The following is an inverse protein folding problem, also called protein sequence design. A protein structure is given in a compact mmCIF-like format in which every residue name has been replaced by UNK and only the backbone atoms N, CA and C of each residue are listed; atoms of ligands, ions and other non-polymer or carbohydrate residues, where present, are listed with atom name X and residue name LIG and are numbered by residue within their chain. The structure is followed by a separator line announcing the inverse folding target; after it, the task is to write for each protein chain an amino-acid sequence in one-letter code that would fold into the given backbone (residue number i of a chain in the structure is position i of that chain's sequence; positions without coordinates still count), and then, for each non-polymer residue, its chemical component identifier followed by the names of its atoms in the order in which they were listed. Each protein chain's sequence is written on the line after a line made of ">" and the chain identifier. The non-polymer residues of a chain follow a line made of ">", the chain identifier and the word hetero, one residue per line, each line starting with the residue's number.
data_IF_326575477505
#
_entry.id   IF_326575477505
#
_cell.length_a   1.000
_cell.length_b   1.000
_cell.length_c   1.000
_cell.angle_alpha   90.00
_cell.angle_beta   90.00
_cell.angle_gamma   90.00
#
_symmetry.space_group_name_H-M   'P 1'
#
loop_
_entity.id
_entity.type
_entity.pdbx_description
1 polymer ?
#
# COMPACT_ATOMS: atom_id res chain seq x y z
N UNK A 1 9.06 8.54 -7.34
CA UNK A 1 10.05 8.62 -8.37
C UNK A 1 10.02 9.62 -9.44
N UNK A 2 10.30 11.14 -9.80
CA UNK A 2 10.09 11.60 -11.12
C UNK A 2 10.37 11.41 -11.91
N UNK A 3 10.65 11.98 -13.35
CA UNK A 3 11.16 11.74 -14.30
C UNK A 3 12.37 10.79 -14.63
N UNK A 4 12.99 10.12 -15.80
CA UNK A 4 13.94 10.13 -16.13
C UNK A 4 14.04 10.51 -17.88
N UNK A 5 15.02 10.94 -17.38
CA UNK A 5 15.85 10.96 -19.25
C UNK A 5 15.73 10.64 -20.47
N UNK A 6 14.88 10.98 -21.74
CA UNK A 6 14.68 10.22 -22.60
C UNK A 6 13.45 9.56 -22.41
N UNK A 7 12.90 9.63 -21.05
CA UNK A 7 11.71 8.53 -20.56
C UNK A 7 12.45 6.68 -20.94
N UNK A 8 13.94 6.70 -20.17
CA UNK A 8 14.00 5.58 -20.54
C UNK A 8 14.33 5.37 -19.48
N UNK A 9 14.35 3.38 -19.00
CA UNK A 9 14.42 2.73 -17.64
C UNK A 9 16.05 2.91 -18.21
N UNK A 10 16.22 2.98 -16.69
CA UNK A 10 17.77 2.55 -16.34
C UNK A 10 18.31 1.48 -15.16
N UNK A 11 19.32 1.45 -15.37
CA UNK A 11 19.63 -0.14 -14.89
C UNK A 11 20.77 0.61 -13.50
N UNK A 12 20.28 0.03 -12.41
CA UNK A 12 21.35 0.79 -11.10
C UNK A 12 21.80 -0.93 -10.71
N UNK A 13 23.11 -0.63 -10.58
CA UNK A 13 24.09 -1.86 -10.38
C UNK A 13 24.20 -2.27 -8.72
N UNK A 14 24.49 -3.02 -8.11
CA UNK A 14 25.18 -2.95 -7.01
C UNK A 14 25.74 -2.67 -6.75
N UNK A 15 26.11 -2.28 -5.51
CA UNK A 15 27.60 -1.61 -5.24
C UNK A 15 27.36 0.03 -5.83
N UNK A 16 26.92 0.20 -6.25
CA UNK A 16 26.86 1.78 -6.99
C UNK A 16 26.42 2.88 -5.98
N UNK A 17 26.62 4.08 -6.58
CA UNK A 17 25.85 5.07 -5.73
C UNK A 17 24.95 5.46 -6.53
N UNK A 18 23.99 6.11 -5.77
CA UNK A 18 22.71 6.72 -6.09
C UNK A 18 22.07 7.77 -5.63
N UNK A 19 21.80 9.12 -6.07
CA UNK A 19 21.22 10.06 -5.20
C UNK A 19 20.18 10.41 -5.41
N UNK A 20 19.11 10.19 -4.22
CA UNK A 20 18.30 10.65 -4.63
C UNK A 20 17.80 12.54 -4.18
N UNK A 21 17.33 12.92 -5.17
CA UNK A 21 17.38 14.66 -5.06
C UNK A 21 16.21 15.22 -4.87
N UNK A 22 15.86 16.37 -4.16
CA UNK A 22 15.03 17.52 -4.40
C UNK A 22 14.80 18.83 -5.42
N UNK A 23 15.87 18.72 -6.17
CA UNK A 23 15.91 18.70 -7.31
C UNK A 23 15.14 18.94 -8.35
N UNK A 24 14.74 19.61 -9.34
CA UNK A 24 13.58 19.49 -10.34
C UNK A 24 14.88 18.61 -11.64
N UNK A 25 15.08 17.95 -11.80
CA UNK A 25 15.68 17.30 -12.81
C UNK A 25 15.46 15.79 -13.31
N UNK A 26 15.58 15.81 -14.57
CA UNK A 26 15.19 14.10 -15.72
C UNK A 26 16.76 13.06 -14.47
N UNK A 27 15.99 12.77 -14.03
CA UNK A 27 16.96 11.44 -13.50
C UNK A 27 17.80 10.35 -14.54
N UNK A 28 19.07 10.10 -14.17
CA UNK A 28 19.79 8.89 -15.13
C UNK A 28 20.43 8.28 -13.92
N UNK A 29 21.42 7.18 -14.69
CA UNK A 29 21.68 6.22 -13.72
C UNK A 29 23.01 6.47 -11.99
N UNK A 30 22.57 7.88 -11.94
CA UNK A 30 23.44 8.73 -11.32
C UNK A 30 22.25 9.21 -9.74
N UNK A 31 21.33 9.41 -10.41
CA UNK A 31 20.26 10.65 -9.58
C UNK A 31 19.02 10.59 -10.07
N UNK A 32 17.64 9.97 -9.25
CA UNK A 32 16.34 10.70 -9.72
C UNK A 32 15.85 11.93 -8.63
N UNK A 33 15.17 12.44 -9.15
CA UNK A 33 14.25 13.70 -8.20
C UNK A 33 13.11 12.82 -7.67
N UNK A 34 12.79 13.31 -6.04
CA UNK A 34 11.78 12.96 -5.87
C UNK A 34 10.68 13.38 -5.50
N UNK A 35 9.13 13.32 -4.75
CA UNK A 35 8.49 14.27 -4.82
C UNK A 35 8.23 14.82 -3.82
N UNK A 36 8.41 13.73 -2.61
CA UNK A 36 8.66 14.16 -1.26
C UNK A 36 9.47 15.19 -1.16
N UNK A 37 9.87 16.78 -1.03
CA UNK A 37 11.13 17.31 -0.55
C UNK A 37 11.33 17.33 0.41
N UNK A 38 10.70 17.14 1.58
CA UNK A 38 11.66 16.74 2.68
C UNK A 38 11.77 15.44 3.39
N UNK A 39 12.15 14.73 2.57
CA UNK A 39 12.48 13.39 3.14
C UNK A 39 13.68 13.47 3.41
N UNK A 40 14.91 14.41 2.89
CA UNK A 40 16.15 14.05 3.69
C UNK A 40 16.23 14.38 5.20
N UNK A 41 15.01 15.21 6.05
CA UNK A 41 15.13 15.83 7.28
C UNK A 41 14.35 14.22 8.08
N UNK A 42 13.62 13.45 7.19
CA UNK A 42 12.80 12.54 7.90
C UNK A 42 13.89 11.28 7.93
N UNK A 43 14.78 10.83 7.02
CA UNK A 43 16.05 9.84 7.16
C UNK A 43 17.35 10.17 7.27
N UNK A 44 17.74 9.78 8.07
CA UNK A 44 19.33 9.35 8.52
C UNK A 44 19.85 8.34 7.75
N UNK A 45 21.39 8.67 8.06
CA UNK A 45 22.70 7.72 7.17
C UNK A 45 22.03 6.23 8.06
N UNK A 46 22.38 5.35 7.38
CA UNK A 46 22.23 3.90 7.30
C UNK A 46 20.63 3.29 7.34
N UNK A 47 19.87 4.43 6.77
CA UNK A 47 18.52 3.98 6.73
C UNK A 47 18.19 3.59 5.25
N UNK A 48 17.24 2.57 5.54
CA UNK A 48 16.81 2.00 4.22
C UNK A 48 16.02 2.48 3.48
N UNK A 49 16.12 2.67 2.00
CA UNK A 49 14.93 3.21 1.04
C UNK A 49 14.80 2.35 -0.15
N UNK A 50 13.51 1.92 0.08
CA UNK A 50 13.19 0.80 -1.02
C UNK A 50 12.30 1.52 -2.04
N UNK A 51 12.63 0.84 -3.60
CA UNK A 51 12.29 1.32 -4.37
C UNK A 51 11.28 0.59 -5.27
N UNK A 52 9.96 1.13 -5.96
CA UNK A 52 9.33 -0.24 -7.10
C UNK A 52 8.57 -1.14 -6.48
N UNK A 53 8.07 -0.85 -5.20
CA UNK A 53 7.80 -2.49 -4.42
C UNK A 53 8.99 -3.23 -3.44
N UNK A 54 9.98 -2.47 -3.42
CA UNK A 54 11.00 -3.14 -2.49
C UNK A 54 11.85 -3.98 -3.56
N UNK A 55 11.77 -3.51 -5.00
CA UNK A 55 12.73 -4.72 -6.04
C UNK A 55 14.36 -3.85 -5.90
N UNK A 56 13.92 -2.43 -5.80
CA UNK A 56 14.98 -1.73 -5.60
C UNK A 56 15.34 -1.28 -4.34
N UNK A 57 16.58 -1.51 -3.68
CA UNK A 57 17.28 -1.33 -1.88
C UNK A 57 18.31 -0.22 -1.95
N UNK A 58 18.41 0.50 -1.37
CA UNK A 58 19.47 1.22 -1.44
C UNK A 58 19.73 1.37 0.37
N UNK A 59 20.44 1.71 0.87
CA UNK A 59 21.43 2.22 1.89
C UNK A 59 21.79 3.78 1.36
N UNK A 60 21.37 4.33 2.99
CA UNK A 60 21.81 5.92 2.87
C UNK A 60 23.05 5.97 3.43
N UNK A 61 23.95 6.63 2.72
CA UNK A 61 25.60 6.91 2.88
C UNK A 61 25.80 8.18 3.21
N UNK A 62 25.09 8.94 3.18
CA UNK A 62 25.19 10.46 3.71
C UNK A 62 24.12 11.40 2.83
N UNK A 63 23.44 12.34 3.90
CA UNK A 63 22.75 13.59 3.39
C UNK A 63 23.39 14.52 3.45
N UNK A 64 23.13 15.39 1.95
CA UNK A 64 23.99 16.29 1.82
C UNK A 64 23.26 17.77 0.94
N UNK A 65 22.86 19.02 1.58
CA UNK A 65 22.24 19.67 1.02
C UNK A 65 21.06 19.29 0.11
N UNK A 66 19.83 18.80 0.79
CA UNK A 66 19.10 17.97 0.58
C UNK A 66 19.08 16.91 -0.63
N UNK A 67 19.88 16.68 -1.09
CA UNK A 67 20.36 15.25 -1.13
C UNK A 67 20.82 14.28 -0.45
N UNK A 68 19.89 12.77 -0.69
CA UNK A 68 20.46 12.09 -0.53
C UNK A 68 21.10 10.60 -0.77
N UNK A 69 22.51 10.46 -0.36
CA UNK A 69 23.28 9.95 -1.23
C UNK A 69 23.28 8.42 -0.76
N UNK A 70 22.98 7.42 -1.48
CA UNK A 70 22.96 6.44 -1.65
C UNK A 70 23.84 5.07 -2.15
N UNK A 71 24.13 3.77 -1.23
CA UNK A 71 24.60 2.98 -2.18
C UNK A 71 23.56 1.73 -2.02
N UNK A 72 23.32 1.50 -3.51
CA UNK A 72 22.44 0.11 -4.00
C UNK A 72 23.08 -1.09 -3.59
N UNK A 73 22.28 -1.50 -2.83
CA UNK A 73 22.26 -2.97 -1.95
C UNK A 73 21.32 -3.88 -2.84
N UNK A 74 20.36 -3.91 -3.61
CA UNK A 74 19.98 -4.46 -4.15
C UNK A 74 19.23 -3.75 -5.83
N UNK A 75 20.12 -3.90 -6.77
CA UNK A 75 19.99 -3.41 -8.24
C UNK A 75 18.68 -3.75 -8.83
N UNK A 76 18.47 -2.91 -10.11
CA UNK A 76 17.40 -3.36 -11.04
C UNK A 76 17.62 -2.20 -12.02
N UNK A 77 16.28 -2.56 -12.99
CA UNK A 77 15.40 -1.78 -13.86
C UNK A 77 14.57 -0.75 -13.14
N UNK A 78 15.02 0.60 -13.17
CA UNK A 78 14.46 1.79 -12.65
C UNK A 78 13.61 2.05 -13.59
N UNK A 79 12.34 2.19 -13.40
CA UNK A 79 11.22 3.20 -14.35
C UNK A 79 10.79 4.43 -13.78
N UNK A 80 9.72 5.48 -14.62
CA UNK A 80 9.38 6.80 -14.02
C UNK A 80 8.51 6.22 -12.95
N UNK A 81 7.84 7.39 -12.09
CA UNK A 81 7.33 7.37 -11.50
C UNK A 81 6.83 6.20 -10.12
N UNK A 82 8.01 5.14 -10.23
CA UNK A 82 8.14 4.55 -9.10
C UNK A 82 7.66 5.03 -7.71
N UNK A 83 7.51 4.51 -6.55
CA UNK A 83 7.11 4.71 -5.57
C UNK A 83 8.07 4.25 -4.77
N UNK A 84 8.56 5.25 -3.42
CA UNK A 84 9.84 4.96 -2.40
C UNK A 84 9.33 4.92 -1.28
N UNK A 85 9.54 3.60 -0.33
CA UNK A 85 8.97 3.43 0.42
C UNK A 85 10.48 3.30 1.72
N UNK A 86 10.06 3.65 3.17
CA UNK A 86 11.35 4.43 3.93
C UNK A 86 10.89 3.33 5.46
N UNK A 87 11.21 2.18 5.40
CA UNK A 87 10.64 1.52 6.40
C UNK A 87 11.05 1.90 7.95
N UNK A 88 9.99 2.02 8.63
CA UNK A 88 10.41 2.33 9.83
C UNK A 88 10.85 3.30 10.38
N UNK A 89 10.75 4.51 9.23
CA UNK A 89 10.80 6.08 9.03
C UNK A 89 9.36 6.81 9.58
N UNK A 90 9.08 7.48 10.38
CA UNK A 90 7.81 8.52 10.41
C UNK A 90 7.95 9.53 9.58
N UNK A 91 7.81 9.55 8.37
CA UNK A 91 7.26 10.69 7.07
C UNK A 91 6.28 11.85 7.65
N UNK A 92 6.80 12.81 7.38
CA UNK A 92 5.98 13.95 8.11
C UNK A 92 4.98 14.65 6.46
N UNK A 93 4.62 13.52 6.34
CA UNK A 93 3.72 14.15 4.66
C UNK A 93 2.23 14.52 5.27
N UNK A 94 1.48 15.47 5.08
CA UNK A 94 0.09 15.55 5.32
C UNK A 94 -0.66 14.58 4.83
N UNK A 95 -1.55 14.13 5.57
CA UNK A 95 -2.25 12.92 5.79
C UNK A 95 -3.13 13.07 4.53
N UNK A 96 -3.67 14.19 3.84
CA UNK A 96 -4.60 14.44 2.20
C UNK A 96 -3.44 15.60 1.66
N UNK A 97 -3.40 15.38 0.27
CA UNK A 97 -2.74 16.38 -0.38
C UNK A 97 -3.97 17.48 -0.98
N UNK A 98 -3.56 18.53 -1.66
CA UNK A 98 -4.49 19.74 -2.43
C UNK A 98 -5.31 18.36 -3.33
N UNK A 99 -4.44 17.98 -4.00
CA UNK A 99 -4.69 17.13 -5.14
C UNK A 99 -5.87 15.38 -4.84
N UNK A 100 -5.80 15.09 -3.48
CA UNK A 100 -6.55 14.73 -2.87
C UNK A 100 -7.97 14.98 -2.62
N UNK A 101 -7.84 16.33 -2.29
CA UNK A 101 -9.14 16.98 -1.56
C UNK A 101 -9.88 17.53 -2.95
N UNK A 102 -8.98 17.62 -4.25
CA UNK A 102 -9.78 17.74 -5.66
C UNK A 102 -10.65 16.44 -6.20
N UNK A 103 -9.85 15.69 -6.18
CA UNK A 103 -10.38 14.39 -6.35
C UNK A 103 -11.80 13.76 -5.64
N UNK A 104 -12.00 13.99 -4.02
CA UNK A 104 -12.83 13.99 -2.77
C UNK A 104 -13.87 14.66 -3.12
N UNK A 105 -13.71 16.03 -3.74
CA UNK A 105 -14.54 16.93 -4.00
C UNK A 105 -15.45 16.51 -5.63
N UNK A 106 -14.51 16.25 -6.48
CA UNK A 106 -15.06 15.34 -7.71
C UNK A 106 -15.73 13.60 -7.58
N UNK A 107 -15.34 13.07 -6.37
CA UNK A 107 -15.81 11.81 -6.36
C UNK A 107 -17.66 12.11 -5.62
N UNK A 108 -17.27 13.02 -4.99
CA UNK A 108 -18.70 13.49 -4.15
C UNK A 108 -19.87 13.85 -5.64
N UNK A 109 -19.56 14.81 -6.30
CA UNK A 109 -20.36 14.97 -7.65
C UNK A 109 -20.73 13.84 -8.42
N UNK A 110 -19.94 12.74 -8.28
CA UNK A 110 -20.05 11.53 -8.83
C UNK A 110 -20.85 10.42 -8.04
N UNK A 111 -21.33 10.83 -6.70
CA UNK A 111 -22.44 9.96 -5.97
C UNK A 111 -21.83 8.71 -5.89
N UNK A 112 -20.12 8.95 -5.37
CA UNK A 112 -19.36 7.65 -4.47
C UNK A 112 -20.04 7.27 -3.87
N UNK A 113 -20.36 5.87 -2.89
CA UNK A 113 -20.41 4.79 -2.35
C UNK A 113 -19.15 4.81 -1.33
N UNK A 114 -18.18 4.86 -1.53
CA UNK A 114 -16.52 4.56 -0.70
C UNK A 114 -15.40 5.37 -1.28
N UNK A 115 -14.42 5.98 0.02
CA UNK A 115 -13.44 6.24 -0.71
C UNK A 115 -12.63 5.77 0.27
N UNK A 116 -11.42 4.87 -0.51
CA UNK A 116 -10.38 3.86 -0.27
C UNK A 116 -9.44 4.87 0.19
N UNK A 117 -9.01 5.54 1.43
CA UNK A 117 -7.84 6.16 1.76
C UNK A 117 -6.90 5.77 1.82
N UNK A 118 -5.52 5.87 1.23
CA UNK A 118 -3.85 4.91 1.08
C UNK A 118 -3.28 5.35 2.15
N UNK A 119 -2.04 4.63 2.38
CA UNK A 119 -1.34 5.04 3.48
C UNK A 119 -1.70 5.93 4.53
N UNK A 120 -2.73 5.38 5.44
CA UNK A 120 -3.04 5.90 6.51
C UNK A 120 -2.31 5.74 7.49
N UNK A 121 -2.31 6.58 8.37
CA UNK A 121 -1.10 6.66 9.61
C UNK A 121 -2.16 6.91 10.95
N UNK A 122 -2.68 7.32 10.96
CA UNK A 122 -3.41 7.57 12.09
C UNK A 122 -5.36 8.37 12.19
N UNK A 123 -5.59 8.48 12.95
CA UNK A 123 -6.92 8.58 13.17
C UNK A 123 -7.25 10.27 12.63
N UNK A 124 -6.48 10.80 12.31
CA UNK A 124 -6.30 12.34 11.52
C UNK A 124 -6.66 12.65 10.42
N UNK A 125 -5.90 11.94 9.21
CA UNK A 125 -5.80 11.53 8.39
C UNK A 125 -7.82 11.31 7.64
N UNK A 126 -8.13 9.94 8.71
CA UNK A 126 -9.26 9.80 8.53
C UNK A 126 -10.87 11.30 8.78
N UNK A 127 -9.92 12.23 10.21
CA UNK A 127 -11.21 12.93 10.41
C UNK A 127 -11.32 14.10 9.33
N UNK A 128 -9.69 14.45 8.58
CA UNK A 128 -9.79 15.34 7.83
C UNK A 128 -10.74 15.17 6.44
N UNK A 129 -10.58 13.70 6.39
CA UNK A 129 -11.51 13.50 4.88
C UNK A 129 -13.05 13.56 5.10
N UNK A 130 -13.04 12.57 6.60
CA UNK A 130 -14.96 13.06 6.87
C UNK A 130 -15.44 14.43 6.75
N UNK A 131 -14.16 15.69 7.48
CA UNK A 131 -14.43 16.83 7.63
C UNK A 131 -14.99 17.51 5.93
N UNK A 132 -14.35 16.69 5.56
CA UNK A 132 -13.72 17.63 4.19
C UNK A 132 -15.58 17.23 3.50
N UNK A 133 -15.81 15.75 3.18
CA UNK A 133 -17.36 14.93 3.29
C UNK A 133 -17.98 15.71 3.45
N UNK A 134 -18.22 16.03 4.50
CA UNK A 134 -19.46 16.51 5.55
C UNK A 134 -19.23 18.25 5.24
N UNK A 135 -18.24 18.71 5.12
CA UNK A 135 -18.92 20.34 4.64
C UNK A 135 -19.19 20.22 3.28
N UNK A 136 -19.22 18.84 2.08
CA UNK A 136 -19.79 19.01 0.73
C UNK A 136 -20.42 18.63 0.40
N UNK A 137 -21.08 17.88 1.21
CA UNK A 137 -22.76 17.27 0.75
C UNK A 137 -22.58 15.39 0.83
N UNK A 138 -21.18 15.61 1.37
CA UNK A 138 -20.84 13.52 1.07
C UNK A 138 -20.82 12.84 2.37
N UNK A 139 -21.73 13.07 3.35
CA UNK A 139 -21.85 12.62 4.66
C UNK A 139 -21.94 10.86 4.60
N UNK A 140 -22.78 10.76 4.01
CA UNK A 140 -23.07 9.39 3.45
C UNK A 140 -22.52 8.44 2.87
N UNK A 141 -20.84 9.34 2.47
CA UNK A 141 -19.53 8.33 2.00
C UNK A 141 -18.68 7.58 3.17
N UNK A 142 -18.62 6.14 2.73
CA UNK A 142 -17.92 5.76 3.71
C UNK A 142 -16.20 5.86 3.32
N UNK A 143 -15.28 5.48 4.39
CA UNK A 143 -14.16 5.44 4.67
C UNK A 143 -13.73 4.59 5.07
N UNK A 144 -12.57 3.92 3.82
CA UNK A 144 -11.79 2.65 4.29
C UNK A 144 -10.81 3.22 4.28
N UNK A 145 -9.97 2.86 5.37
CA UNK A 145 -8.38 3.02 5.67
C UNK A 145 -7.79 2.09 5.34
N UNK A 146 -7.06 2.40 4.73
CA UNK A 146 -6.06 1.19 4.10
C UNK A 146 -4.45 1.22 4.81
N UNK A 147 -4.26 0.07 5.49
CA UNK A 147 -2.95 -0.03 6.16
C UNK A 147 -1.87 -0.38 5.48
N UNK A 148 -1.12 0.11 5.06
CA UNK A 148 0.26 -0.28 4.27
C UNK A 148 1.83 0.23 4.94
N UNK A 149 1.45 0.48 6.62
CA UNK A 149 2.43 0.85 6.94
C UNK A 149 2.94 0.52 8.35
N UNK A 150 3.85 0.50 9.01
CA UNK A 150 3.89 0.24 10.38
C UNK A 150 3.58 1.31 11.41
N UNK A 151 3.14 2.73 11.04
CA UNK A 151 2.69 3.41 11.97
C UNK A 151 0.95 3.07 11.74
N UNK A 152 0.76 2.79 10.70
CA UNK A 152 -1.37 2.30 10.22
C UNK A 152 -1.30 1.40 11.26
N UNK A 153 -0.11 0.61 11.49
CA UNK A 153 -0.03 -0.88 12.40
C UNK A 153 -0.34 -0.35 13.52
N UNK A 154 0.66 0.27 14.16
CA UNK A 154 0.49 0.70 15.32
C UNK A 154 -0.48 1.66 15.86
N UNK A 155 -1.01 2.42 15.19
CA UNK A 155 -2.00 2.99 15.56
C UNK A 155 -3.29 2.79 15.14
N UNK A 156 -3.67 1.13 14.71
CA UNK A 156 -5.35 0.55 14.42
C UNK A 156 -5.89 0.88 15.11
N UNK A 157 -5.42 0.51 16.73
CA UNK A 157 -7.35 1.03 17.02
C UNK A 157 -7.85 2.67 17.59
N UNK A 158 -7.13 3.20 16.91
CA UNK A 158 -8.11 4.91 17.05
C UNK A 158 -8.34 4.95 15.22
N UNK A 159 -7.64 4.55 14.27
CA UNK A 159 -7.88 4.22 12.84
C UNK A 159 -9.36 3.52 12.66
N UNK A 160 -9.63 1.83 13.47
CA UNK A 160 -10.60 1.69 13.21
C UNK A 160 -11.76 2.12 13.88
N UNK A 161 -11.96 3.09 15.13
CA UNK A 161 -12.84 4.03 15.36
C UNK A 161 -13.09 5.21 14.65
N UNK A 162 -12.54 5.54 13.88
CA UNK A 162 -12.66 6.63 12.92
C UNK A 162 -13.15 6.53 11.42
N UNK A 163 -12.23 5.30 10.99
CA UNK A 163 -13.09 4.88 9.71
C UNK A 163 -14.49 3.91 9.94
N UNK A 164 -14.50 3.89 8.36
CA UNK A 164 -15.95 3.05 8.40
C UNK A 164 -15.53 1.66 7.42
N UNK A 165 -14.51 1.22 7.57
CA UNK A 165 -13.75 0.37 6.67
C UNK A 165 -12.36 0.20 6.95
N UNK A 166 -11.82 -1.05 6.76
CA UNK A 166 -10.61 -1.22 6.98
C UNK A 166 -9.92 -1.94 6.01
N UNK A 167 -8.84 -1.15 5.31
CA UNK A 167 -8.38 -2.43 4.17
C UNK A 167 -7.01 -2.92 4.87
N UNK A 168 -6.49 -3.92 4.85
CA UNK A 168 -5.30 -4.73 5.07
C UNK A 168 -4.50 -4.79 3.46
N UNK A 169 -3.96 -3.90 3.16
CA UNK A 169 -2.98 -3.84 1.52
C UNK A 169 -1.90 -4.56 1.84
N UNK A 170 -2.04 -5.58 1.88
CA UNK A 170 -0.68 -6.39 2.58
C UNK A 170 0.73 -6.45 0.90
N UNK A 171 0.44 -5.98 0.13
CA UNK A 171 1.36 -5.62 -0.95
C UNK A 171 2.26 -4.25 -0.36
N UNK A 172 1.81 -3.21 0.05
CA UNK A 172 2.39 -1.94 0.21
C UNK A 172 2.87 -2.66 1.94
N UNK A 173 2.07 -3.23 2.59
CA UNK A 173 2.28 -3.67 4.10
C UNK A 173 3.97 -4.03 3.95
N UNK A 174 4.27 -5.61 3.13
CA UNK A 174 4.94 -6.50 2.99
C UNK A 174 6.32 -5.66 2.23
N UNK A 175 6.13 -4.64 2.13
CA UNK A 175 7.39 -3.74 1.58
C UNK A 175 7.45 -2.89 2.73
N UNK A 176 6.76 -2.29 3.72
CA UNK A 176 7.35 -1.28 4.69
C UNK A 176 7.85 -2.18 6.27
N UNK A 177 7.25 -3.47 6.30
CA UNK A 177 7.60 -4.44 7.21
C UNK A 177 8.07 -5.48 6.67
N UNK A 178 8.69 -6.26 7.81
CA UNK A 178 8.94 -8.07 7.83
C UNK A 178 8.14 -8.73 7.44
N UNK A 179 8.01 -8.74 5.77
CA UNK A 179 7.10 -10.19 5.16
C UNK A 179 6.65 -11.31 5.98
N UNK A 180 7.47 -11.50 7.01
CA UNK A 180 7.07 -12.31 7.96
C UNK A 180 6.43 -12.10 9.06
N UNK A 181 5.81 -11.01 9.07
CA UNK A 181 5.47 -10.21 10.18
C UNK A 181 3.94 -9.93 9.52
N UNK A 182 3.53 -9.98 8.10
CA UNK A 182 2.23 -9.45 7.63
C UNK A 182 0.99 -10.52 7.97
N UNK A 183 1.35 -11.95 7.93
CA UNK A 183 0.56 -13.01 8.43
C UNK A 183 -0.24 -12.69 9.86
N UNK A 184 0.98 -12.21 10.80
CA UNK A 184 0.15 -11.95 12.27
C UNK A 184 -0.29 -10.83 12.26
N UNK A 185 -0.11 -9.90 11.66
CA UNK A 185 -0.66 -8.34 11.62
C UNK A 185 -2.03 -8.47 11.02
N UNK A 186 -2.25 -9.19 9.77
CA UNK A 186 -3.04 -9.42 9.67
C UNK A 186 -4.67 -9.79 9.82
N UNK A 187 -4.17 -10.98 11.00
CA UNK A 187 -5.14 -11.62 11.95
C UNK A 187 -5.35 -10.64 13.06
N UNK A 188 -4.26 -9.97 13.24
CA UNK A 188 -4.42 -9.04 14.54
C UNK A 188 -5.44 -8.14 13.70
N UNK A 189 -5.31 -7.74 12.81
CA UNK A 189 -6.24 -6.60 12.12
C UNK A 189 -7.83 -6.76 12.04
N UNK A 190 -7.85 -7.94 11.95
CA UNK A 190 -8.71 -8.60 11.30
C UNK A 190 -9.76 -8.96 12.94
N UNK A 191 -9.06 -9.49 13.57
CA UNK A 191 -9.73 -9.73 14.75
C UNK A 191 -10.24 -8.40 15.13
N UNK A 192 -9.36 -7.48 15.36
CA UNK A 192 -9.72 -5.83 16.12
C UNK A 192 -11.19 -5.46 15.25
N UNK A 193 -11.17 -5.83 14.04
CA UNK A 193 -12.45 -5.09 12.92
C UNK A 193 -13.34 -5.58 13.28
N UNK A 194 -13.51 -7.21 14.04
CA UNK A 194 -14.88 -7.85 14.22
C UNK A 194 -15.23 -7.82 15.58
N UNK A 195 -14.12 -7.43 16.27
CA UNK A 195 -14.40 -6.97 18.04
C UNK A 195 -14.92 -5.73 17.71
N UNK A 196 -14.54 -4.76 16.95
CA UNK A 196 -15.55 -3.33 16.70
C UNK A 196 -16.53 -3.08 15.91
N UNK A 197 -16.91 -4.47 15.13
CA UNK A 197 -18.07 -4.30 14.21
C UNK A 197 -17.69 -3.47 12.99
N UNK A 198 -16.67 -3.86 12.19
CA UNK A 198 -16.30 -2.74 11.63
C UNK A 198 -15.46 -3.56 10.30
N UNK A 199 -16.38 -3.42 9.40
CA UNK A 199 -15.85 -4.33 7.98
C UNK A 199 -14.07 -4.26 7.65
N UNK A 200 -13.47 -5.65 7.27
CA UNK A 200 -12.23 -5.67 6.98
C UNK A 200 -12.39 -6.42 5.72
N UNK A 201 -11.45 -5.41 4.77
CA UNK A 201 -11.35 -6.12 3.30
C UNK A 201 -9.08 -6.42 3.43
N UNK A 202 -9.21 -7.92 3.05
CA UNK A 202 -7.76 -8.34 2.72
C UNK A 202 -7.90 -8.12 1.38
N UNK A 203 -6.35 -7.68 0.95
CA UNK A 203 -5.89 -6.94 -0.71
C UNK A 203 -4.85 -7.34 -0.68
N UNK A 204 -4.58 -7.58 -2.15
CA UNK A 204 -3.65 -7.94 -2.83
C UNK A 204 -2.88 -9.18 -2.79
N UNK A 205 -2.22 -9.65 -3.73
CA UNK A 205 -1.38 -10.95 -4.18
C UNK A 205 -2.63 -12.16 -3.82
N UNK A 206 -3.81 -12.15 -3.88
CA UNK A 206 -4.73 -12.92 -3.41
C UNK A 206 -4.43 -14.21 -4.11
N UNK A 207 -4.33 -13.76 -5.66
CA UNK A 207 -3.95 -15.30 -6.90
C UNK A 207 -2.86 -14.08 -7.91
N UNK A 208 -2.18 -13.79 -7.64
CA UNK A 208 -1.45 -13.36 -7.73
C UNK A 208 -0.76 -13.71 -9.30
N UNK A 209 -0.44 -15.14 -9.46
CA UNK A 209 -0.35 -16.48 -10.37
C UNK A 209 -1.17 -16.20 -11.79
N UNK A 210 -2.35 -16.30 -11.19
CA UNK A 210 -3.35 -16.39 -12.34
C UNK A 210 -3.65 -14.81 -13.05
N UNK A 211 -2.43 -13.71 -12.77
CA UNK A 211 -2.48 -12.68 -13.59
C UNK A 211 -1.63 -13.63 -15.23
N UNK A 212 -1.40 -14.46 -15.58
CA UNK A 212 -0.28 -15.06 -16.06
C UNK A 212 -0.73 -16.84 -16.53
N UNK A 213 -1.58 -17.24 -15.10
CA UNK A 213 -1.54 -18.43 -15.30
C UNK A 213 -3.21 -18.79 -15.50
N UNK A 214 -3.91 -19.84 -15.95
CA UNK A 214 -5.11 -19.78 -15.77
C UNK A 214 -5.87 -20.90 -14.31
N UNK A 215 -4.57 -20.90 -13.79
CA UNK A 215 -5.13 -21.62 -12.27
C UNK A 215 -3.80 -21.14 -11.15
N UNK A 216 -4.18 -21.50 -10.14
CA UNK A 216 -3.40 -20.43 -9.02
C UNK A 216 -2.70 -21.61 -8.19
N UNK A 217 -1.57 -21.65 -7.55
CA UNK A 217 -0.94 -21.73 -7.07
C UNK A 217 -1.74 -22.40 -5.81
N UNK A 218 -1.13 -23.73 -4.84
CA UNK A 218 -1.83 -23.95 -3.95
C UNK A 218 -1.48 -23.08 -2.49
N UNK A 219 -0.36 -22.37 -2.55
CA UNK A 219 -0.21 -21.43 -1.54
C UNK A 219 -1.51 -20.45 -1.49
N UNK A 220 -1.68 -19.48 -2.80
CA UNK A 220 -2.68 -18.28 -2.83
C UNK A 220 -3.82 -19.46 -2.86
N UNK A 221 -4.33 -20.51 -2.48
CA UNK A 221 -5.52 -21.12 -2.55
C UNK A 221 -5.75 -20.86 -0.94
N UNK A 222 -4.45 -21.87 -0.67
CA UNK A 222 -4.46 -21.49 1.06
C UNK A 222 -4.43 -19.98 1.32
N UNK A 223 -4.28 -19.07 1.19
CA UNK A 223 -3.92 -17.66 1.29
C UNK A 223 -5.44 -17.31 1.68
N UNK A 224 -6.37 -17.32 0.39
CA UNK A 224 -7.46 -16.94 0.60
C UNK A 224 -8.49 -17.42 1.48
N UNK A 225 -8.19 -18.76 1.27
CA UNK A 225 -9.12 -19.34 2.46
C UNK A 225 -8.80 -19.46 4.00
N UNK A 226 -7.34 -19.44 4.18
CA UNK A 226 -7.31 -18.41 5.24
C UNK A 226 -7.19 -17.13 6.01
N UNK A 227 -7.47 -16.07 4.95
CA UNK A 227 -8.34 -14.57 5.03
C UNK A 227 -9.80 -15.16 5.57
N UNK A 228 -10.42 -15.86 5.10
CA UNK A 228 -12.19 -16.26 5.33
C UNK A 228 -11.96 -17.03 6.59
N UNK A 229 -10.89 -17.90 7.11
CA UNK A 229 -11.05 -18.53 7.86
C UNK A 229 -10.65 -17.35 9.60
N UNK A 230 -9.43 -16.21 9.01
CA UNK A 230 -9.58 -15.18 9.72
C UNK A 230 -10.82 -14.73 10.29
N UNK A 231 -11.66 -14.67 9.38
CA UNK A 231 -12.90 -13.74 9.88
C UNK A 231 -12.68 -12.50 9.10
N UNK A 232 -12.34 -12.21 7.77
CA UNK A 232 -12.39 -11.02 7.01
C UNK A 232 -13.85 -11.06 6.16
N UNK A 233 -14.48 -9.99 5.94
CA UNK A 233 -15.35 -9.47 5.52
C UNK A 233 -15.31 -9.84 3.76
N UNK A 234 -14.32 -9.33 3.55
CA UNK A 234 -14.12 -9.40 1.93
C UNK A 234 -12.93 -9.77 1.56
N UNK A 235 -12.92 -10.13 0.55
CA UNK A 235 -11.32 -10.47 -0.18
C UNK A 235 -11.29 -9.98 -1.78
N UNK A 236 -9.92 -9.34 -2.27
CA UNK A 236 -10.00 -8.06 -3.00
C UNK A 236 -9.24 -8.96 -4.08
N UNK A 237 -9.17 -8.82 -5.67
CA UNK A 237 -8.25 -9.10 -6.53
C UNK A 237 -8.16 -7.58 -7.42
N UNK A 238 -6.52 -7.59 -7.59
CA UNK A 238 -6.50 -6.29 -7.98
C UNK A 238 -5.81 -6.63 -9.71
N UNK A 239 -4.37 -6.90 -9.76
CA UNK A 239 -3.98 -7.03 -11.32
C UNK A 239 -4.71 -8.69 -11.85
N UNK A 240 -5.12 -9.37 -11.22
CA UNK A 240 -5.81 -10.46 -11.40
C UNK A 240 -7.03 -10.22 -12.56
N UNK A 241 -7.44 -9.62 -12.12
CA UNK A 241 -9.20 -9.06 -12.71
C UNK A 241 -8.23 -7.85 -13.72
N UNK A 242 -8.29 -6.81 -13.49
CA UNK A 242 -7.48 -5.12 -13.55
C UNK A 242 -6.82 -5.51 -15.23
N UNK A 243 -5.79 -6.11 -15.08
CA UNK A 243 -4.53 -6.66 -16.08
C UNK A 243 -4.13 -8.32 -16.68
N UNK A 244 -4.91 -8.68 -15.60
CA UNK A 244 -4.19 -10.52 -15.65
C UNK A 244 -4.94 -10.91 -17.20
N UNK A 245 -4.87 -11.86 -17.88
CA UNK A 245 -5.05 -12.59 -18.70
C UNK A 245 -6.45 -13.52 -18.58
N UNK A 246 -6.54 -13.48 -17.25
CA UNK A 246 -7.41 -14.55 -16.90
C UNK A 246 -8.22 -14.20 -15.68
N UNK A 247 -9.35 -12.69 -16.18
CA UNK A 247 -9.67 -12.44 -15.03
C UNK A 247 -11.31 -12.87 -14.54
N UNK A 248 -11.84 -13.32 -15.48
CA UNK A 248 -12.75 -14.18 -15.54
C UNK A 248 -12.92 -15.72 -14.03
N UNK A 249 -11.57 -16.42 -14.69
CA UNK A 249 -10.66 -17.35 -14.01
C UNK A 249 -10.68 -17.33 -12.59
N UNK A 250 -9.72 -15.95 -12.37
CA UNK A 250 -9.44 -15.61 -11.00
C UNK A 250 -10.73 -15.26 -9.72
N UNK A 251 -11.90 -14.58 -10.25
CA UNK A 251 -12.81 -14.30 -9.80
C UNK A 251 -13.80 -15.45 -9.55
N UNK A 252 -14.06 -16.31 -10.43
CA UNK A 252 -14.54 -17.93 -10.30
C UNK A 252 -13.93 -18.68 -9.38
N UNK A 253 -12.35 -18.22 -9.30
CA UNK A 253 -11.55 -19.29 -8.60
C UNK A 253 -11.41 -18.70 -7.03
N UNK A 254 -11.90 -17.23 -6.78
CA UNK A 254 -12.12 -17.10 -5.94
C UNK A 254 -13.26 -17.31 -4.65
N UNK A 255 -14.10 -17.05 -6.10
CA UNK A 255 -15.79 -17.47 -5.32
C UNK A 255 -15.76 -18.86 -5.27
N UNK A 256 -15.26 -20.13 -5.93
CA UNK A 256 -14.89 -21.25 -5.66
C UNK A 256 -14.10 -21.48 -4.30
N UNK A 257 -13.54 -20.93 -4.01
CA UNK A 257 -12.64 -20.88 -2.57
C UNK A 257 -13.33 -20.10 -1.60
N UNK A 258 -14.14 -18.74 -1.94
CA UNK A 258 -14.80 -19.14 -0.69
C UNK A 258 -16.23 -20.01 0.01
N UNK A 259 -17.14 -20.27 -1.22
CA UNK A 259 -17.95 -21.08 -1.44
C UNK A 259 -17.22 -22.63 -0.61
N UNK A 260 -15.99 -22.87 -0.71
CA UNK A 260 -15.94 -24.21 0.01
C UNK A 260 -15.30 -24.12 1.37
N UNK A 261 -14.91 -22.81 1.61
CA UNK A 261 -14.15 -22.72 2.63
C UNK A 261 -15.27 -21.51 3.91
N UNK A 262 -16.16 -21.19 3.49
CA UNK A 262 -17.38 -20.94 4.34
C UNK A 262 -18.26 -21.84 5.07
N UNK A 263 -18.54 -22.73 4.70
CA UNK A 263 -19.05 -23.80 5.30
C UNK A 263 -18.77 -24.67 6.26
N UNK A 264 -17.48 -24.28 6.81
CA UNK A 264 -16.57 -24.72 7.49
C UNK A 264 -15.81 -23.64 9.02
N UNK A 265 -16.55 -22.70 8.91
CA UNK A 265 -16.73 -21.05 9.74
C UNK A 265 -17.20 -21.74 10.86
N UNK A 266 -16.53 -21.88 11.52
CA UNK A 266 -17.04 -21.88 13.04
C UNK A 266 -17.71 -20.55 13.90
N UNK A 267 -19.16 -19.87 13.85
CA UNK A 267 -19.45 -18.67 14.04
C UNK A 267 -19.66 -18.72 15.74
N UNK A 268 -19.61 -19.63 16.35
CA UNK A 268 -19.74 -19.37 17.82
C UNK A 268 -18.48 -19.19 18.39
N UNK A 269 -17.44 -18.85 17.72
CA UNK A 269 -16.47 -19.00 18.52
C UNK A 269 -15.99 -16.93 18.97
#
# INVERSE_FOLDING_TARGET
>A
TKLLKDHKKITLEAGSEFTLTTGDIEGDETRVAITYENLYKDVKKGGKILIDDGLIELEIENIKNGDIVCRVLNGGELGERKGINVPYVKVKLPGITEQDKEDILFGITQEFDYIAASFVRDAKAIKEIRQLLDENGGHDIGIIAKIENAEGVENIDEIIKAADGIMVARGDLGVEIPPSEVPYIQKMIIRKCNENYVPVITATQMLDSMIRNPRPTRAEVADVANAIYDGTDAIMLSGETAAGKYPLEALKMMVEIAQTTEPHLNYED
#
